data_IF_738106401466
#
_entry.id   IF_738106401466
#
_cell.length_a   1.000
_cell.length_b   1.000
_cell.length_c   1.000
_cell.angle_alpha   90.00
_cell.angle_beta   90.00
_cell.angle_gamma   90.00
#
_symmetry.space_group_name_H-M   'P 1'
#
loop_
_entity.id
_entity.type
_entity.pdbx_description
1 polymer ?
#
# COMPACT_ATOMS: atom_id res chain seq x y z
N UNK A 1 32.59 -17.76 58.97
CA UNK A 1 31.07 -17.70 58.53
C UNK A 1 31.00 -16.74 57.71
N UNK A 2 29.75 -17.07 56.41
CA UNK A 2 29.45 -16.12 55.48
C UNK A 2 30.20 -15.73 54.22
N UNK A 3 30.40 -16.63 53.32
CA UNK A 3 30.38 -15.58 51.98
C UNK A 3 29.25 -16.04 51.43
N UNK A 4 28.68 -14.79 51.02
CA UNK A 4 27.46 -14.46 50.07
C UNK A 4 27.53 -15.16 48.60
N UNK A 5 26.23 -15.81 48.31
CA UNK A 5 25.64 -16.43 47.17
C UNK A 5 25.55 -15.69 45.79
N UNK A 6 26.10 -15.98 44.58
CA UNK A 6 26.26 -15.45 43.54
C UNK A 6 24.29 -15.37 43.29
N UNK A 7 23.46 -13.83 42.72
CA UNK A 7 22.26 -13.81 42.15
C UNK A 7 22.38 -14.30 40.58
N UNK A 8 22.08 -15.44 40.02
CA UNK A 8 22.02 -15.99 39.08
C UNK A 8 20.78 -14.63 38.08
N UNK A 9 21.45 -13.60 36.89
CA UNK A 9 20.66 -13.36 36.06
C UNK A 9 19.56 -14.26 35.14
N UNK A 10 18.69 -14.11 35.41
CA UNK A 10 17.56 -14.85 34.45
C UNK A 10 17.77 -14.16 32.78
N UNK A 11 18.12 -14.27 31.96
CA UNK A 11 18.12 -13.46 30.69
C UNK A 11 16.57 -14.04 30.25
N UNK A 12 15.86 -13.23 30.28
CA UNK A 12 14.56 -13.16 29.80
C UNK A 12 14.42 -13.42 27.97
N UNK A 13 14.35 -14.51 27.22
CA UNK A 13 14.15 -14.53 25.78
C UNK A 13 13.78 -13.84 25.02
N UNK A 14 13.68 -12.80 24.00
CA UNK A 14 13.06 -12.29 23.77
C UNK A 14 11.41 -12.92 22.96
N UNK A 15 10.57 -12.03 23.43
CA UNK A 15 8.99 -12.74 23.30
C UNK A 15 8.75 -12.23 21.27
N UNK A 16 9.46 -13.20 20.69
CA UNK A 16 8.61 -12.42 19.25
C UNK A 16 7.12 -12.44 19.19
N UNK A 17 6.44 -11.23 19.22
CA UNK A 17 5.40 -11.02 19.12
C UNK A 17 4.73 -11.40 18.01
N UNK A 18 4.29 -12.81 17.65
CA UNK A 18 3.52 -13.65 16.47
C UNK A 18 2.73 -12.39 16.19
N UNK A 19 2.58 -11.57 15.36
CA UNK A 19 1.72 -10.68 14.90
C UNK A 19 0.96 -11.44 14.32
N UNK A 20 -0.33 -11.88 15.02
CA UNK A 20 -1.92 -12.57 14.28
C UNK A 20 -2.84 -11.81 13.92
N UNK A 21 -2.08 -11.60 12.34
CA UNK A 21 -2.71 -10.48 11.05
C UNK A 21 -4.80 -11.26 11.96
N UNK A 22 -5.23 -10.69 12.64
CA UNK A 22 -6.70 -10.92 12.80
C UNK A 22 -7.90 -10.29 11.95
N UNK A 23 -8.32 -11.43 10.73
CA UNK A 23 -9.51 -10.50 9.83
C UNK A 23 -10.09 -9.87 11.06
N UNK A 24 -10.64 -8.60 10.76
CA UNK A 24 -12.03 -8.04 10.88
C UNK A 24 -13.33 -9.07 10.44
N UNK A 25 -14.03 -8.99 11.28
CA UNK A 25 -15.65 -9.86 11.37
C UNK A 25 -15.92 -9.37 9.92
N UNK A 26 -16.62 -10.40 8.91
CA UNK A 26 -17.31 -9.92 8.02
C UNK A 26 -15.92 -9.33 6.53
N UNK A 27 -14.55 -9.94 6.99
CA UNK A 27 -13.60 -9.42 5.99
C UNK A 27 -12.79 -10.93 5.84
N UNK A 28 -12.54 -10.70 4.08
CA UNK A 28 -12.10 -11.59 3.65
C UNK A 28 -10.49 -11.22 2.94
N UNK A 29 -9.80 -11.93 2.76
CA UNK A 29 -8.12 -11.96 2.17
C UNK A 29 -8.62 -12.49 0.36
N UNK A 30 -8.52 -11.52 -0.65
CA UNK A 30 -8.04 -11.90 -1.78
C UNK A 30 -6.92 -13.01 -1.99
N UNK A 31 -7.49 -13.94 -2.96
CA UNK A 31 -6.75 -14.97 -2.53
C UNK A 31 -5.04 -15.06 -3.89
N UNK A 32 -5.49 -13.95 -4.85
CA UNK A 32 -4.54 -14.04 -5.99
C UNK A 32 -3.88 -12.37 -5.64
N UNK A 33 -4.12 -11.11 -4.79
CA UNK A 33 -3.48 -10.42 -4.91
C UNK A 33 -2.73 -10.29 -3.44
N UNK A 34 -1.82 -9.68 -3.09
CA UNK A 34 -0.40 -9.67 -1.90
C UNK A 34 -1.43 -8.97 -0.69
N UNK A 35 -1.86 -7.98 -0.93
CA UNK A 35 -2.25 -7.19 0.16
C UNK A 35 -4.04 -6.65 -0.06
N UNK A 36 -4.74 -7.04 -1.03
CA UNK A 36 -5.99 -6.61 -0.81
C UNK A 36 -6.77 -7.83 0.33
N UNK A 37 -7.60 -6.59 1.19
CA UNK A 37 -9.01 -7.43 1.91
C UNK A 37 -10.13 -6.96 1.03
N UNK A 38 -10.91 -7.51 1.80
CA UNK A 38 -12.99 -7.22 1.51
C UNK A 38 -13.19 -7.01 3.04
N UNK A 39 -14.06 -6.42 3.26
CA UNK A 39 -14.63 -6.01 3.88
C UNK A 39 -16.35 -5.79 4.17
N UNK A 40 -16.98 -6.83 4.72
CA UNK A 40 -18.15 -6.33 4.33
C UNK A 40 -18.98 -5.50 5.34
N UNK A 41 -19.84 -4.72 5.52
CA UNK A 41 -20.15 -4.17 6.43
C UNK A 41 -21.89 -4.96 7.24
N UNK A 42 -21.75 -5.33 8.48
CA UNK A 42 -22.83 -6.53 8.82
C UNK A 42 -23.95 -6.08 8.85
N UNK A 43 -24.72 -4.47 8.97
CA UNK A 43 -25.70 -3.87 9.60
C UNK A 43 -26.49 -3.41 8.44
N UNK A 44 -26.50 -2.99 7.16
CA UNK A 44 -27.53 -2.58 6.33
C UNK A 44 -27.60 -3.41 5.07
N UNK A 45 -28.71 -3.98 4.86
CA UNK A 45 -29.34 -4.30 3.18
C UNK A 45 -29.42 -2.89 2.48
N UNK A 46 -29.17 -3.10 1.10
CA UNK A 46 -28.31 -3.72 0.67
C UNK A 46 -26.59 -3.22 1.14
N UNK A 47 -25.67 -4.65 1.08
CA UNK A 47 -24.45 -4.56 1.99
C UNK A 47 -23.29 -4.06 1.09
N UNK A 48 -22.80 -2.80 2.06
CA UNK A 48 -21.41 -2.00 1.21
C UNK A 48 -20.42 -3.05 1.25
N UNK A 49 -19.29 -3.35 0.45
CA UNK A 49 -18.39 -3.45 0.10
C UNK A 49 -16.85 -2.91 0.51
N UNK A 50 -16.12 -2.44 1.18
CA UNK A 50 -15.64 -1.99 1.45
C UNK A 50 -13.87 -2.60 0.98
N UNK A 51 -12.99 -2.17 0.01
CA UNK A 51 -11.73 -2.48 -0.42
C UNK A 51 -10.80 -1.92 0.39
N UNK A 52 -9.44 -2.43 1.33
CA UNK A 52 -8.17 -1.95 1.84
C UNK A 52 -7.39 -2.68 1.60
N UNK A 53 -5.91 -2.05 1.47
CA UNK A 53 -4.39 -2.99 1.75
C UNK A 53 -4.49 -3.46 3.21
N UNK A 54 -5.19 -3.13 4.10
CA UNK A 54 -5.14 -3.59 5.53
C UNK A 54 -6.23 -4.49 5.81
N UNK A 55 -5.49 -5.69 6.34
CA UNK A 55 -6.76 -6.39 7.61
C UNK A 55 -8.16 -6.00 8.16
N UNK A 56 -7.18 -4.47 8.69
CA UNK A 56 -8.61 -4.15 9.76
C UNK A 56 -8.13 -2.56 9.62
N UNK A 57 -9.27 -1.71 8.62
CA UNK A 57 -8.87 -0.56 8.51
C UNK A 57 -9.44 0.11 9.70
N UNK A 58 -9.12 1.14 10.18
CA UNK A 58 -9.80 2.34 11.19
C UNK A 58 -11.06 2.00 11.45
N UNK A 59 -11.79 2.29 10.33
CA UNK A 59 -12.63 2.57 9.61
C UNK A 59 -13.29 2.71 8.53
N UNK A 60 -14.56 2.59 7.74
CA UNK A 60 -14.94 3.02 6.33
C UNK A 60 -14.62 4.12 5.54
N UNK A 61 -14.37 5.17 6.27
CA UNK A 61 -14.09 6.66 6.19
C UNK A 61 -12.56 6.98 6.12
N UNK A 62 -12.02 5.90 6.76
CA UNK A 62 -10.20 5.77 6.64
C UNK A 62 -9.68 6.52 5.13
N UNK A 63 -8.76 7.46 5.33
CA UNK A 63 -7.64 7.61 4.33
C UNK A 63 -6.71 6.60 4.11
N UNK A 64 -7.24 5.19 5.04
CA UNK A 64 -6.42 3.68 4.43
C UNK A 64 -7.27 3.05 3.41
N UNK A 65 -8.36 3.67 3.11
CA UNK A 65 -9.46 2.32 2.30
C UNK A 65 -9.15 2.67 1.04
N UNK A 66 -9.21 1.96 -0.20
CA UNK A 66 -8.97 2.50 -1.49
C UNK A 66 -10.55 3.34 -2.05
N UNK A 67 -11.28 2.59 -1.35
CA UNK A 67 -12.78 2.66 -1.98
C UNK A 67 -13.58 1.61 -1.60
N UNK A 68 -15.16 1.46 -2.24
CA UNK A 68 -15.99 0.37 -1.67
C UNK A 68 -17.03 0.44 -3.04
N UNK A 69 -17.68 -1.06 -3.50
CA UNK A 69 -18.91 -1.09 -4.05
C UNK A 69 -19.97 -0.69 -3.60
N UNK A 70 -20.76 0.31 -4.40
CA UNK A 70 -22.09 0.20 -4.25
C UNK A 70 -22.94 -0.94 -3.65
N UNK A 71 -24.14 -0.31 -3.26
CA UNK A 71 -24.98 -1.98 -2.51
C UNK A 71 -25.62 -2.49 -3.56
N UNK A 72 -25.35 -2.47 -4.57
CA UNK A 72 -26.21 -3.05 -5.67
C UNK A 72 -25.94 -4.44 -6.27
N UNK A 73 -27.06 -5.47 -6.72
CA UNK A 73 -27.43 -6.60 -6.64
C UNK A 73 -26.24 -7.46 -7.11
N UNK A 74 -25.67 -6.50 -8.36
CA UNK A 74 -24.64 -6.80 -9.56
C UNK A 74 -23.35 -6.10 -9.79
N UNK A 75 -23.30 -5.19 -8.39
CA UNK A 75 -21.75 -4.51 -8.42
C UNK A 75 -20.44 -4.80 -8.61
N UNK A 76 -20.05 -4.81 -10.01
CA UNK A 76 -19.33 -4.88 -10.60
C UNK A 76 -17.48 -3.89 -10.09
N UNK A 77 -16.81 -4.22 -10.47
CA UNK A 77 -15.22 -3.09 -10.89
C UNK A 77 -15.70 -2.32 -11.15
N UNK A 78 -16.51 -2.42 -12.14
CA UNK A 78 -17.11 -0.83 -12.83
C UNK A 78 -17.73 0.27 -12.11
N UNK A 79 -18.05 -0.39 -10.71
CA UNK A 79 -19.08 -0.01 -9.89
C UNK A 79 -17.99 1.00 -8.69
N UNK A 80 -17.14 0.64 -8.75
CA UNK A 80 -15.56 1.03 -7.68
C UNK A 80 -16.38 2.51 -7.58
N UNK A 81 -16.38 3.02 -6.47
CA UNK A 81 -16.36 4.60 -6.17
C UNK A 81 -14.92 4.63 -5.14
N UNK A 82 -14.20 5.18 -5.76
CA UNK A 82 -12.57 4.91 -5.42
C UNK A 82 -12.77 6.39 -4.07
N UNK A 83 -11.69 6.52 -3.02
CA UNK A 83 -11.57 7.19 -1.95
C UNK A 83 -10.66 8.35 -2.42
N UNK A 84 -10.93 9.64 -2.68
CA UNK A 84 -9.74 10.30 -3.21
C UNK A 84 -8.80 10.67 -1.79
N UNK A 85 -9.01 10.81 -0.81
CA UNK A 85 -7.57 10.78 0.86
C UNK A 85 -7.26 9.80 0.42
N UNK A 86 -7.42 8.27 0.07
CA UNK A 86 -6.89 7.04 -0.69
C UNK A 86 -5.16 7.72 -1.85
N UNK A 87 -5.85 8.36 -2.74
CA UNK A 87 -5.46 8.49 -3.91
C UNK A 87 -4.01 9.66 -3.14
N UNK A 88 -4.63 10.64 -2.46
CA UNK A 88 -3.59 11.77 -2.02
C UNK A 88 -2.03 10.89 -1.01
N UNK A 89 -2.93 10.02 -0.39
CA UNK A 89 -1.47 9.35 0.62
C UNK A 89 -0.68 8.23 -0.46
N UNK A 90 -1.50 7.55 -1.53
CA UNK A 90 -1.27 6.42 -2.14
C UNK A 90 0.06 7.57 -3.11
N UNK A 91 -0.05 8.78 -3.62
CA UNK A 91 1.18 8.95 -3.86
C UNK A 91 1.97 9.84 -3.53
N UNK A 92 1.48 10.17 -2.25
CA UNK A 92 3.01 10.89 -1.59
C UNK A 92 3.49 10.02 -0.63
N UNK A 93 3.33 8.54 -0.32
CA UNK A 93 4.00 7.14 -0.20
C UNK A 93 4.95 7.13 -1.39
N UNK A 94 4.09 6.73 -2.82
CA UNK A 94 4.69 6.56 -3.85
C UNK A 94 6.18 7.78 -3.72
N UNK A 95 5.94 8.74 -4.03
CA UNK A 95 7.06 9.44 -3.73
C UNK A 95 8.08 10.03 -2.90
N UNK A 96 7.65 9.52 -1.59
CA UNK A 96 8.45 9.00 -0.71
C UNK A 96 9.48 7.54 -0.87
N UNK A 97 8.80 6.81 -1.36
CA UNK A 97 9.59 5.57 -1.39
C UNK A 97 10.19 5.72 -2.84
N UNK A 98 10.21 6.47 -3.71
CA UNK A 98 11.10 6.73 -5.27
C UNK A 98 12.14 7.24 -4.31
N UNK A 99 12.11 8.48 -3.19
CA UNK A 99 13.30 9.24 -2.26
C UNK A 99 13.92 7.99 -1.88
N UNK A 100 13.47 7.17 -0.89
CA UNK A 100 14.11 6.15 -0.16
C UNK A 100 14.76 5.12 -1.68
N UNK A 101 14.67 4.91 -2.71
CA UNK A 101 14.88 3.53 -3.77
C UNK A 101 14.37 2.24 -2.81
N UNK A 102 13.09 2.47 -2.82
CA UNK A 102 12.78 1.23 -2.28
C UNK A 102 12.57 -0.05 -3.10
N UNK A 103 12.15 0.70 -4.09
CA UNK A 103 11.90 -0.73 -5.29
C UNK A 103 13.55 -1.14 -6.47
N UNK A 104 13.61 -1.98 -6.42
CA UNK A 104 14.44 -2.69 -7.39
C UNK A 104 14.00 -2.25 -8.38
N UNK A 105 13.00 -2.67 -9.04
CA UNK A 105 12.50 -3.15 -10.08
C UNK A 105 12.75 -1.31 -10.76
N UNK A 106 11.99 -0.71 -10.39
CA UNK A 106 12.00 0.67 -10.60
C UNK A 106 13.51 1.52 -10.87
N UNK A 107 14.34 1.43 -9.44
CA UNK A 107 15.35 1.68 -9.65
C UNK A 107 16.33 1.03 -11.08
N UNK A 108 16.13 -0.24 -11.30
CA UNK A 108 17.12 -0.51 -12.47
C UNK A 108 16.36 -0.53 -13.23
N UNK A 109 14.87 -0.05 -14.11
CA UNK A 109 15.00 0.99 -14.90
C UNK A 109 15.32 1.74 -14.88
N UNK A 110 15.41 2.74 -14.01
CA UNK A 110 15.98 4.50 -14.13
C UNK A 110 17.42 3.86 -14.59
N UNK A 111 18.40 3.63 -14.15
CA UNK A 111 19.49 3.16 -14.06
C UNK A 111 19.90 2.45 -16.04
N UNK A 112 19.28 1.81 -16.39
CA UNK A 112 19.16 1.07 -17.52
C UNK A 112 19.20 1.76 -18.59
N UNK A 113 17.98 3.27 -18.73
CA UNK A 113 18.23 3.98 -19.66
C UNK A 113 19.38 4.69 -20.73
N UNK A 114 19.25 4.77 -21.31
CA UNK A 114 20.15 5.37 -22.58
C UNK A 114 20.40 6.63 -22.36
N UNK A 115 19.49 7.58 -21.58
CA UNK A 115 19.70 8.70 -20.94
C UNK A 115 18.07 9.57 -20.45
N UNK A 116 18.73 10.54 -20.35
CA UNK A 116 17.85 11.65 -18.93
C UNK A 116 16.26 11.66 -19.96
N UNK A 117 16.01 11.64 -18.82
CA UNK A 117 14.08 12.39 -19.43
C UNK A 117 12.99 11.69 -18.33
N UNK A 118 11.90 11.69 -19.11
CA UNK A 118 10.77 10.98 -17.76
C UNK A 118 10.64 9.80 -18.41
N UNK A 119 10.16 8.97 -17.16
CA UNK A 119 10.04 7.67 -17.09
C UNK A 119 9.06 7.50 -16.28
N UNK A 120 7.76 6.59 -16.52
CA UNK A 120 6.78 5.99 -15.98
C UNK A 120 6.93 4.74 -15.12
N UNK A 121 6.01 5.51 -14.23
CA UNK A 121 5.73 4.31 -12.60
C UNK A 121 4.64 3.21 -13.31
N UNK A 122 4.77 2.37 -13.65
CA UNK A 122 3.88 0.78 -13.95
C UNK A 122 3.21 0.69 -13.07
N UNK A 123 1.86 0.06 -13.23
CA UNK A 123 1.03 -0.87 -12.42
C UNK A 123 1.32 -1.94 -12.77
N UNK A 124 1.82 -2.83 -11.91
CA UNK A 124 2.19 -4.18 -11.94
C UNK A 124 1.10 -5.52 -12.23
N UNK A 125 0.03 -4.95 -12.62
CA UNK A 125 -1.74 -5.65 -12.94
C UNK A 125 -1.71 -5.79 -14.10
N UNK A 126 -0.87 -4.94 -15.16
CA UNK A 126 -0.74 -4.86 -16.38
C UNK A 126 0.34 -4.42 -17.28
N UNK A 127 1.42 -5.52 -16.41
CA UNK A 127 3.11 -5.26 -16.90
C UNK A 127 2.76 -4.79 -18.78
N UNK A 128 2.99 -4.04 -19.47
CA UNK A 128 3.17 -3.68 -20.81
C UNK A 128 4.37 -4.66 -21.63
N UNK A 129 4.14 -5.48 -23.13
CA UNK A 129 5.53 -6.02 -23.23
C UNK A 129 6.53 -5.17 -23.30
N UNK A 130 7.91 -5.65 -23.45
CA UNK A 130 9.22 -4.74 -23.23
C UNK A 130 9.58 -3.93 -24.78
N UNK A 131 10.00 -2.81 -24.19
CA UNK A 131 9.80 -1.84 -24.91
C UNK A 131 8.53 -0.80 -25.35
N UNK A 132 7.47 -1.38 -24.65
CA UNK A 132 6.15 -0.42 -24.79
C UNK A 132 5.61 0.21 -23.52
N UNK A 133 5.20 1.65 -23.57
CA UNK A 133 4.35 1.92 -22.25
C UNK A 133 3.17 1.26 -22.27
N UNK A 134 3.24 1.20 -21.26
CA UNK A 134 1.43 0.60 -20.99
C UNK A 134 0.30 1.78 -20.64
N UNK A 135 -0.81 0.84 -20.68
CA UNK A 135 -1.97 2.11 -20.79
C UNK A 135 -1.99 3.28 -19.85
N UNK A 136 -2.35 3.90 -20.77
CA UNK A 136 -3.20 5.53 -19.95
C UNK A 136 -3.54 5.66 -18.39
N UNK A 137 -4.30 4.15 -18.17
CA UNK A 137 -5.06 3.97 -16.79
C UNK A 137 -4.17 3.05 -15.99
N UNK A 138 -3.00 2.73 -16.43
CA UNK A 138 -2.20 1.56 -15.85
C UNK A 138 -0.93 2.15 -15.51
N UNK A 139 -0.96 3.43 -15.71
CA UNK A 139 0.30 4.42 -15.59
C UNK A 139 0.28 5.32 -14.47
N UNK A 140 1.15 5.07 -13.01
CA UNK A 140 0.59 5.44 -11.69
C UNK A 140 0.54 7.11 -11.60
N UNK A 141 2.17 7.25 -11.87
CA UNK A 141 2.84 8.62 -12.49
C UNK A 141 4.21 8.67 -13.16
N UNK A 142 4.53 9.77 -13.15
CA UNK A 142 6.06 9.76 -13.66
C UNK A 142 7.12 10.63 -13.03
N UNK A 143 8.42 10.28 -13.50
CA UNK A 143 9.14 10.98 -12.78
C UNK A 143 10.62 10.92 -13.53
N UNK A 144 11.05 12.40 -13.54
CA UNK A 144 12.53 12.51 -14.16
C UNK A 144 13.85 11.58 -13.80
N UNK A 145 14.18 11.11 -14.86
CA UNK A 145 15.33 10.30 -14.26
C UNK A 145 16.50 10.73 -14.99
N UNK A 146 17.86 11.42 -14.14
CA UNK A 146 19.14 11.83 -14.37
C UNK A 146 20.25 11.20 -13.81
N UNK A 147 21.05 11.26 -15.18
CA UNK A 147 21.95 9.96 -15.09
C UNK A 147 21.69 8.60 -14.46
N UNK A 148 20.77 7.90 -15.13
CA UNK A 148 20.26 6.77 -14.35
C UNK A 148 19.70 6.79 -13.04
N UNK A 149 19.63 7.96 -12.60
CA UNK A 149 18.74 8.05 -10.94
C UNK A 149 17.78 8.51 -11.01
N UNK A 150 16.77 8.60 -10.36
CA UNK A 150 15.46 8.85 -9.83
C UNK A 150 15.28 10.79 -9.29
N UNK A 151 14.89 11.76 -9.78
CA UNK A 151 14.70 12.69 -9.49
C UNK A 151 13.69 12.42 -8.58
N UNK A 152 12.92 12.60 -7.60
CA UNK A 152 11.66 12.13 -6.96
C UNK A 152 11.62 13.43 -6.53
N UNK A 153 11.86 14.75 -6.76
CA UNK A 153 11.19 16.06 -6.42
C UNK A 153 10.01 16.35 -7.75
N UNK A 154 10.65 15.67 -8.71
CA UNK A 154 9.96 15.45 -10.09
C UNK A 154 8.39 14.70 -10.12
N UNK A 155 8.19 13.85 -9.15
CA UNK A 155 7.21 12.78 -9.37
C UNK A 155 5.85 13.47 -9.52
N UNK A 156 5.00 13.33 -10.51
CA UNK A 156 3.61 13.83 -10.63
C UNK A 156 2.76 12.65 -11.05
N UNK A 157 1.68 12.65 -10.24
CA UNK A 157 0.74 12.00 -10.65
C UNK A 157 -0.04 11.68 -11.78
N UNK A 158 -0.21 10.60 -12.66
CA UNK A 158 -0.73 10.49 -13.52
C UNK A 158 -2.39 10.74 -13.48
N UNK A 159 -3.00 11.79 -14.02
CA UNK A 159 -4.55 11.92 -14.05
C UNK A 159 -5.71 11.13 -14.11
N UNK A 160 -5.06 10.38 -14.93
CA UNK A 160 -5.89 9.16 -16.06
C UNK A 160 -5.78 7.64 -14.90
N UNK A 161 -4.75 7.46 -14.17
CA UNK A 161 -5.06 6.59 -13.29
C UNK A 161 -6.10 6.11 -12.50
N UNK A 162 -6.07 4.77 -12.53
CA UNK A 162 -7.20 4.09 -11.61
C UNK A 162 -6.82 2.87 -10.88
N UNK A 163 -7.41 3.24 -9.55
CA UNK A 163 -7.30 2.27 -8.59
C UNK A 163 -7.58 0.81 -8.98
N UNK A 164 -8.81 0.78 -9.90
CA UNK A 164 -9.29 -0.20 -10.10
C UNK A 164 -9.44 -0.23 -11.88
N UNK A 165 -9.10 -1.17 -12.07
CA UNK A 165 -9.81 -1.07 -13.76
C UNK A 165 -10.40 -2.69 -14.42
N UNK A 166 -10.62 -3.24 -15.79
CA UNK A 166 -10.61 -4.77 -15.85
C UNK A 166 -9.66 -5.45 -15.56
N UNK A 167 -8.20 -5.32 -15.79
CA UNK A 167 -7.26 -5.79 -15.35
C UNK A 167 -7.18 -6.44 -13.88
N UNK A 168 -8.41 -5.56 -12.77
CA UNK A 168 -8.20 -5.82 -11.46
C UNK A 168 -8.08 -4.64 -10.47
N UNK A 169 -7.26 -4.67 -9.53
CA UNK A 169 -7.00 -3.86 -8.16
C UNK A 169 -5.70 -3.73 -8.68
N UNK A 170 -5.27 -2.43 -8.14
CA UNK A 170 -4.17 -1.73 -8.22
C UNK A 170 -2.99 -2.73 -7.64
N UNK A 171 -1.32 -3.25 -8.28
CA UNK A 171 -0.60 -3.61 -8.11
C UNK A 171 0.42 -3.16 -8.01
N UNK A 172 1.52 -2.29 -6.92
CA UNK A 172 2.34 -1.52 -7.00
C UNK A 172 3.94 -2.55 -7.56
N UNK A 173 4.67 -1.55 -7.91
CA UNK A 173 5.55 -2.74 -8.07
C UNK A 173 6.27 -2.99 -6.93
N UNK A 174 7.11 -3.88 -6.63
CA UNK A 174 7.90 -4.90 -5.67
C UNK A 174 9.00 -3.74 -4.75
N UNK A 175 8.80 -3.89 -3.21
CA UNK A 175 9.03 -2.77 -2.78
C UNK A 175 8.40 -1.42 -2.48
N UNK A 176 7.68 -0.95 -3.26
CA UNK A 176 7.22 0.12 -3.34
C UNK A 176 5.18 -0.41 -2.57
N UNK A 177 4.88 -1.74 -2.63
CA UNK A 177 3.71 -2.11 -2.42
C UNK A 177 3.74 -2.44 -0.51
N UNK A 178 4.97 -3.01 -0.39
CA UNK A 178 5.29 -3.14 0.97
C UNK A 178 5.80 -1.67 1.87
N UNK A 179 5.85 -1.15 0.98
CA UNK A 179 6.46 0.18 1.54
C UNK A 179 4.93 1.17 1.49
N UNK A 180 4.22 0.95 0.78
CA UNK A 180 3.05 1.74 1.03
C UNK A 180 1.98 1.66 1.85
N UNK A 181 1.72 -0.29 2.07
CA UNK A 181 1.29 -0.77 3.31
C UNK A 181 2.00 -0.63 4.40
N UNK A 182 3.03 0.19 4.87
CA UNK A 182 4.18 0.37 6.05
C UNK A 182 3.60 1.60 6.58
N UNK A 183 3.27 2.63 5.33
CA UNK A 183 2.75 4.12 5.60
C UNK A 183 1.12 3.82 6.35
N UNK A 184 0.29 2.82 4.93
CA UNK A 184 -0.89 2.82 5.41
C UNK A 184 -1.45 2.33 7.16
N UNK A 185 -0.62 1.16 7.75
CA UNK A 185 -0.69 1.25 9.03
C UNK A 185 0.04 1.59 9.78
N UNK A 186 0.39 2.87 9.61
CA UNK A 186 1.36 3.79 10.67
C UNK A 186 0.26 5.01 10.79
N UNK A 187 -0.48 5.52 9.77
CA UNK A 187 -1.76 6.20 9.75
C UNK A 187 -2.83 5.58 10.14
N UNK A 188 -3.05 4.30 9.78
CA UNK A 188 -4.13 3.43 10.90
C UNK A 188 -4.11 3.47 12.34
N UNK A 189 -2.83 3.28 12.68
CA UNK A 189 -2.56 3.52 13.67
C UNK A 189 -3.01 4.53 14.42
N UNK A 190 -2.11 6.13 13.67
CA UNK A 190 -2.52 7.30 14.37
C UNK A 190 -4.52 7.38 14.34
N UNK A 191 -4.94 7.02 13.12
CA UNK A 191 -6.24 7.29 13.72
C UNK A 191 -6.84 6.45 14.58
N UNK A 192 -6.37 5.63 14.82
CA UNK A 192 -6.62 4.56 16.05
C UNK A 192 -6.65 4.95 17.96
N UNK A 193 -5.66 6.34 17.51
CA UNK A 193 -5.24 7.21 18.60
C UNK A 193 -3.79 6.22 19.04
N UNK A 194 -3.29 4.91 18.67
CA UNK A 194 -2.34 4.26 19.08
C UNK A 194 -0.90 4.62 18.82
N UNK A 195 -0.66 5.94 18.41
CA UNK A 195 0.48 6.77 18.01
C UNK A 195 0.90 7.54 19.30
N UNK A 196 0.62 7.19 20.72
CA UNK A 196 0.81 8.29 21.22
C UNK A 196 1.78 7.29 22.29
N UNK A 197 1.62 6.20 22.51
CA UNK A 197 1.85 5.41 23.31
C UNK A 197 3.64 4.75 23.80
N UNK A 198 4.29 5.68 23.49
CA UNK A 198 5.78 4.91 24.37
C UNK A 198 6.26 6.78 24.09
N UNK A 199 7.04 7.54 24.81
CA UNK A 199 7.87 7.41 26.05
C UNK A 199 7.78 8.25 26.87
N UNK A 200 7.98 7.62 28.50
CA UNK A 200 8.13 9.05 29.81
C UNK A 200 9.60 8.30 30.44
#
# INVERSE_FOLDING_TARGET
>A
MLAAAPRLLRTALPRLARSTSTLAPGSSRDPLHPHLHYHAQPATQPSRITLSLLPTPSSAHSRCVLGYLPPVADAGLNDFVENPRFRDVLHAAIKDGLAKGVSESVEFEAGTRPGDGFMHITDERAIPPAGRIGETEDLIGSVYVENGKIVPSTYEPQPSYRLVTSHGVMTLPRGLDEYVVGVLREIDAAERGEADGEQW
#
